data_IF_680410666931
#
_entry.id   IF_680410666931
#
_cell.length_a   1.000
_cell.length_b   1.000
_cell.length_c   1.000
_cell.angle_alpha   90.00
_cell.angle_beta   90.00
_cell.angle_gamma   90.00
#
_symmetry.space_group_name_H-M   'P 1'
#
loop_
_entity.id
_entity.type
_entity.pdbx_description
1 polymer ?
#
# COMPACT_ATOMS: atom_id res chain seq x y z
N UNK A 1 4.76 -7.85 -6.40
CA UNK A 1 3.33 -8.08 -6.64
C UNK A 1 2.11 -9.27 -5.74
N UNK A 2 3.44 -10.05 -5.20
CA UNK A 2 3.25 -11.12 -3.84
C UNK A 2 3.29 -10.21 -2.25
N UNK A 3 3.11 -8.77 -2.32
CA UNK A 3 2.85 -8.36 -1.54
C UNK A 3 1.97 -7.67 -1.13
N UNK A 4 1.31 -7.15 -2.36
CA UNK A 4 -0.22 -6.77 -2.30
C UNK A 4 -1.25 -7.74 -2.44
N UNK A 5 -0.75 -8.57 -3.42
CA UNK A 5 -1.85 -9.69 -3.12
C UNK A 5 -2.14 -10.29 -1.85
N UNK A 6 -1.30 -10.62 -1.45
CA UNK A 6 -1.31 -11.26 -0.01
C UNK A 6 -2.00 -10.21 0.89
N UNK A 7 -1.36 -9.13 1.14
CA UNK A 7 -2.03 -8.17 2.07
C UNK A 7 -3.29 -7.89 1.45
N UNK A 8 -4.12 -7.80 0.82
CA UNK A 8 -5.31 -7.90 -0.17
C UNK A 8 -6.19 -8.83 0.58
N UNK A 9 -5.77 -10.36 0.58
CA UNK A 9 -6.68 -11.34 1.26
C UNK A 9 -6.23 -11.36 2.72
N UNK A 10 -5.35 -10.95 3.19
CA UNK A 10 -5.19 -10.71 5.16
C UNK A 10 -6.16 -9.48 5.32
N UNK A 11 -6.30 -8.31 4.64
CA UNK A 11 -7.23 -7.68 5.02
C UNK A 11 -9.04 -8.22 5.05
N UNK A 12 -9.29 -8.83 3.92
CA UNK A 12 -10.56 -9.34 3.86
C UNK A 12 -10.51 -10.45 4.90
N UNK A 13 -9.46 -11.28 5.77
CA UNK A 13 -9.81 -12.55 6.53
C UNK A 13 -9.48 -11.59 8.00
N UNK A 14 -8.78 -10.62 8.24
CA UNK A 14 -8.70 -10.30 9.35
C UNK A 14 -10.01 -9.41 10.37
N UNK A 15 -11.14 -8.95 9.55
CA UNK A 15 -12.22 -8.96 10.79
C UNK A 15 -13.02 -10.42 10.82
N UNK A 16 -12.00 -11.39 10.64
CA UNK A 16 -12.56 -13.03 11.16
C UNK A 16 -11.96 -13.44 12.19
N UNK A 17 -11.17 -12.86 12.15
CA UNK A 17 -9.79 -13.92 13.60
C UNK A 17 -10.33 -12.97 15.00
N UNK A 18 -10.70 -13.94 15.89
CA UNK A 18 -11.37 -13.98 16.74
C UNK A 18 -9.93 -13.79 17.97
N UNK A 19 -8.70 -14.53 17.16
CA UNK A 19 -7.67 -14.94 18.30
C UNK A 19 -6.04 -13.59 18.29
N UNK A 20 -5.86 -13.36 19.06
CA UNK A 20 -5.53 -12.02 19.36
C UNK A 20 -4.01 -12.52 19.15
N UNK A 21 -3.52 -13.51 19.35
CA UNK A 21 -2.12 -14.35 18.70
C UNK A 21 -1.93 -14.59 17.31
N UNK A 22 -3.20 -14.58 16.81
CA UNK A 22 -3.43 -14.62 14.83
C UNK A 22 -3.09 -13.26 14.57
N UNK A 23 -4.21 -12.50 15.27
CA UNK A 23 -4.63 -11.13 14.87
C UNK A 23 -3.05 -10.29 14.69
N UNK A 24 -2.15 -10.68 15.97
CA UNK A 24 -1.19 -10.21 16.00
C UNK A 24 0.07 -10.34 15.07
N UNK A 25 -0.24 -11.47 14.79
CA UNK A 25 0.75 -12.02 13.69
C UNK A 25 0.69 -11.45 11.93
N UNK A 26 -0.70 -11.79 11.99
CA UNK A 26 -1.30 -10.98 10.49
C UNK A 26 -0.67 -9.42 10.64
N UNK A 27 -0.90 -8.37 11.91
CA UNK A 27 -0.93 -6.95 11.45
C UNK A 27 1.01 -7.13 11.33
N UNK A 28 1.89 -8.02 12.41
CA UNK A 28 3.45 -7.62 11.97
C UNK A 28 3.53 -8.11 10.21
N UNK A 29 2.90 -9.11 9.71
CA UNK A 29 3.06 -9.37 8.51
C UNK A 29 2.91 -8.22 7.60
N UNK A 30 1.59 -7.47 7.37
CA UNK A 30 1.25 -6.09 7.16
C UNK A 30 2.34 -5.30 7.18
N UNK A 31 2.92 -4.91 8.14
CA UNK A 31 3.57 -4.18 8.56
C UNK A 31 5.00 -4.26 7.52
N UNK A 32 5.54 -5.50 7.37
CA UNK A 32 6.64 -5.89 7.25
C UNK A 32 6.16 -6.01 6.03
N UNK A 33 5.25 -6.27 5.19
CA UNK A 33 4.98 -6.38 3.83
C UNK A 33 4.98 -4.37 3.36
N UNK A 34 4.55 -3.83 4.01
CA UNK A 34 4.56 -2.16 4.21
C UNK A 34 6.11 -1.75 3.91
N UNK A 35 7.10 -2.26 4.66
CA UNK A 35 8.52 -1.66 4.91
C UNK A 35 8.97 -2.30 3.93
N UNK A 36 8.82 -3.59 3.46
CA UNK A 36 9.57 -4.03 2.01
C UNK A 36 8.70 -3.00 0.89
N UNK A 37 7.43 -2.70 0.72
CA UNK A 37 6.94 -1.79 -0.75
C UNK A 37 7.64 -0.33 -0.30
N UNK A 38 8.14 0.08 0.87
CA UNK A 38 8.45 1.75 0.99
C UNK A 38 10.26 1.02 0.39
N UNK A 39 10.97 0.06 0.95
CA UNK A 39 12.45 0.28 0.79
C UNK A 39 12.43 -0.69 -0.96
N UNK A 40 11.49 -0.61 -1.25
CA UNK A 40 11.69 -0.95 -3.08
C UNK A 40 11.61 0.30 -4.08
N UNK A 41 10.81 0.97 -2.84
CA UNK A 41 9.89 2.35 -4.09
C UNK A 41 11.13 3.08 -5.03
N UNK A 42 12.46 3.62 -4.05
CA UNK A 42 13.24 4.10 -4.60
C UNK A 42 14.14 3.55 -5.65
N UNK A 43 14.31 1.90 -5.71
CA UNK A 43 14.91 1.17 -6.63
C UNK A 43 14.14 1.17 -8.07
N UNK A 44 12.79 1.10 -7.79
CA UNK A 44 11.91 0.84 -8.68
C UNK A 44 11.62 2.14 -9.58
N UNK A 45 11.75 3.60 -8.88
CA UNK A 45 12.07 4.62 -9.42
C UNK A 45 13.04 5.28 -10.20
N UNK A 46 14.46 4.60 -9.87
CA UNK A 46 15.67 4.26 -10.19
C UNK A 46 15.63 3.83 -11.31
N UNK A 47 15.40 2.30 -11.55
CA UNK A 47 15.16 1.38 -12.41
C UNK A 47 14.04 1.21 -13.87
N UNK A 48 13.04 2.13 -12.83
CA UNK A 48 12.05 3.15 -14.45
C UNK A 48 12.10 4.17 -15.27
N UNK A 49 12.36 5.27 -14.63
CA UNK A 49 12.98 6.87 -14.98
C UNK A 49 14.57 6.99 -15.28
N UNK A 50 15.43 6.10 -14.53
CA UNK A 50 16.74 6.64 -14.78
C UNK A 50 16.86 7.15 -13.39
N UNK A 51 18.24 7.23 -13.19
CA UNK A 51 19.01 7.76 -11.55
C UNK A 51 18.61 9.53 -11.69
N UNK A 52 19.12 10.05 -13.13
CA UNK A 52 18.65 11.44 -12.79
C UNK A 52 17.73 12.44 -12.36
N UNK A 53 16.30 11.26 -12.40
CA UNK A 53 15.29 11.69 -12.12
C UNK A 53 14.36 11.40 -11.07
N UNK A 54 15.28 11.16 -9.94
CA UNK A 54 15.07 10.02 -9.04
C UNK A 54 14.50 10.45 -8.21
N UNK A 55 14.90 11.68 -7.91
CA UNK A 55 14.94 12.57 -6.71
C UNK A 55 13.17 13.63 -7.05
N UNK A 56 13.00 13.93 -8.25
CA UNK A 56 12.05 14.85 -8.06
C UNK A 56 10.44 13.92 -8.43
N UNK A 57 10.53 12.02 -9.06
CA UNK A 57 9.85 10.97 -8.79
C UNK A 57 9.10 10.93 -7.73
N UNK A 58 10.47 10.25 -7.12
CA UNK A 58 10.37 9.74 -5.25
C UNK A 58 10.01 11.08 -4.65
N UNK A 59 10.33 12.19 -4.81
CA UNK A 59 9.82 13.16 -3.92
C UNK A 59 8.29 13.69 -3.91
N UNK A 60 7.82 13.08 -5.26
CA UNK A 60 6.40 13.10 -5.47
C UNK A 60 5.59 11.93 -4.89
N UNK A 61 6.17 10.92 -4.56
CA UNK A 61 5.92 9.32 -4.34
C UNK A 61 5.21 9.86 -3.19
N UNK A 62 6.62 10.88 -2.24
CA UNK A 62 6.57 10.95 -0.52
C UNK A 62 5.48 12.12 -0.09
N UNK A 63 5.27 12.88 -1.45
CA UNK A 63 4.06 13.77 -0.96
C UNK A 63 2.79 13.05 -1.04
N UNK A 64 2.57 12.42 -1.73
CA UNK A 64 1.53 11.44 -2.17
C UNK A 64 0.91 10.74 -0.82
N UNK A 65 2.40 10.20 -0.51
CA UNK A 65 2.22 9.34 0.80
C UNK A 65 1.69 10.56 2.06
N UNK A 66 2.33 11.48 2.06
CA UNK A 66 1.98 12.32 3.01
C UNK A 66 0.93 12.91 3.34
N UNK A 67 0.46 13.15 1.92
CA UNK A 67 -1.20 13.89 1.93
C UNK A 67 -1.98 12.55 2.80
N UNK A 68 -1.85 11.13 2.14
CA UNK A 68 -2.23 9.85 2.34
C UNK A 68 -2.26 9.57 4.03
N UNK A 69 -0.94 10.01 4.44
CA UNK A 69 -0.90 10.22 6.06
C UNK A 69 -2.01 11.03 7.06
N UNK A 70 -2.51 12.27 6.17
CA UNK A 70 -3.45 13.08 6.79
C UNK A 70 -4.76 12.63 6.19
N UNK A 71 -4.88 12.30 5.00
CA UNK A 71 -6.24 12.03 4.75
C UNK A 71 -7.14 10.73 5.35
N UNK A 72 -5.85 9.50 5.60
CA UNK A 72 -6.19 8.38 6.09
C UNK A 72 -7.18 8.53 7.08
N UNK A 73 -6.31 9.10 8.32
CA UNK A 73 -7.41 9.04 9.57
C UNK A 73 -8.46 10.05 9.81
N UNK A 74 -8.77 11.06 8.92
CA UNK A 74 -9.48 11.93 8.43
C UNK A 74 -10.79 11.01 8.05
N UNK A 75 -10.68 10.04 7.12
CA UNK A 75 -12.16 9.26 6.35
C UNK A 75 -11.80 8.01 7.60
N UNK A 76 -11.28 7.09 7.77
CA UNK A 76 -11.35 5.87 8.46
C UNK A 76 -11.45 6.10 9.71
N UNK A 77 -11.80 7.59 10.77
CA UNK A 77 -12.01 7.60 11.61
C UNK A 77 -13.40 8.24 11.84
N UNK A 78 -14.23 8.15 10.47
CA UNK A 78 -15.65 8.68 10.13
C UNK A 78 -16.40 7.61 11.06
N UNK A 79 -17.34 7.57 11.60
CA UNK A 79 -18.90 6.56 12.12
C UNK A 79 -18.99 6.14 11.32
N UNK A 80 -19.16 6.21 9.87
CA UNK A 80 -20.28 5.09 8.47
C UNK A 80 -18.72 4.39 8.16
N UNK A 81 -17.19 4.79 8.18
CA UNK A 81 -16.29 4.07 7.50
C UNK A 81 -15.96 3.09 8.78
N UNK A 82 -15.91 3.16 9.60
CA UNK A 82 -15.14 2.49 10.64
C UNK A 82 -15.35 0.68 11.20
N UNK A 83 -16.90 0.62 10.68
CA UNK A 83 -17.47 -1.34 10.26
C UNK A 83 -16.54 -1.79 9.59
N UNK A 84 -16.42 -0.57 8.22
CA UNK A 84 -16.44 -1.14 6.87
C UNK A 84 -14.64 -1.06 6.53
N UNK A 85 -14.34 -0.23 7.62
CA UNK A 85 -12.52 0.27 7.08
C UNK A 85 -11.43 -1.08 6.62
N UNK A 86 -11.85 -1.91 7.18
CA UNK A 86 -10.75 -2.75 6.50
C UNK A 86 -11.08 -3.85 5.18
N UNK A 87 -12.56 -3.37 5.27
CA UNK A 87 -12.75 -3.57 3.96
C UNK A 87 -12.69 -2.53 2.84
N UNK A 88 -12.65 -1.74 3.03
CA UNK A 88 -12.36 -0.39 2.21
C UNK A 88 -10.81 -0.23 1.95
N UNK A 89 -10.18 -0.51 3.18
CA UNK A 89 -8.19 -0.61 2.90
C UNK A 89 -7.92 -2.06 2.00
N UNK A 90 -8.66 -3.49 1.90
CA UNK A 90 -8.49 -4.35 1.01
C UNK A 90 -8.92 -3.66 -0.66
N UNK A 91 -9.96 -3.19 -0.65
CA UNK A 91 -10.53 -2.54 -2.09
C UNK A 91 -9.08 -1.60 -2.62
N UNK A 92 -8.43 -0.35 -1.88
CA UNK A 92 -7.84 0.02 -2.26
C UNK A 92 -6.23 -0.95 -2.92
N UNK A 93 -6.03 -1.41 -1.75
CA UNK A 93 -4.61 -2.49 -2.00
C UNK A 93 -5.14 -3.12 -3.40
N UNK A 94 -6.66 -3.44 -3.99
CA UNK A 94 -6.89 -4.60 -4.83
C UNK A 94 -6.43 -3.39 -5.84
N UNK A 95 -7.00 -2.23 -5.97
CA UNK A 95 -6.76 -1.03 -6.92
C UNK A 95 -5.52 -1.25 -7.14
N UNK A 96 -4.32 -0.82 -6.27
CA UNK A 96 -3.07 -0.90 -6.08
C UNK A 96 -2.57 -1.79 -7.16
N UNK A 97 -2.78 -3.16 -6.94
CA UNK A 97 -2.43 -4.14 -7.60
C UNK A 97 -2.56 -4.02 -8.90
N UNK A 98 -4.02 -3.98 -9.04
CA UNK A 98 -4.68 -3.81 -10.42
C UNK A 98 -3.70 -2.69 -11.45
N UNK A 99 -3.50 -1.30 -10.96
CA UNK A 99 -2.09 -0.53 -11.42
C UNK A 99 -1.07 -1.32 -11.70
N UNK A 100 -0.65 -1.55 -10.37
CA UNK A 100 0.67 -2.50 -10.39
C UNK A 100 0.83 -3.36 -12.04
N UNK A 101 -0.25 -3.88 -12.31
CA UNK A 101 -0.17 -5.03 -13.24
C UNK A 101 -0.30 -4.32 -14.53
N UNK A 102 -1.23 -2.92 -14.58
CA UNK A 102 -1.31 -2.41 -15.85
C UNK A 102 -0.19 -1.51 -16.19
N UNK A 103 1.08 -0.96 -15.06
CA UNK A 103 2.18 -0.59 -15.00
C UNK A 103 2.75 -1.18 -16.25
N UNK A 104 3.60 -0.36 -17.67
CA UNK A 104 4.45 -0.53 -18.01
C UNK A 104 5.48 0.62 -17.85
N UNK A 105 6.47 0.00 -18.58
CA UNK A 105 7.82 1.25 -17.80
C UNK A 105 7.85 1.95 -19.21
N UNK A 106 7.94 3.22 -18.64
CA UNK A 106 7.93 4.68 -20.33
C UNK A 106 9.10 4.17 -21.09
N UNK A 107 8.77 4.05 -22.33
CA UNK A 107 9.66 3.28 -23.09
C UNK A 107 10.58 5.02 -23.52
N UNK A 108 11.77 4.56 -23.28
CA UNK A 108 13.14 5.41 -23.47
C UNK A 108 12.68 6.69 -24.82
N UNK A 109 12.21 7.51 -24.66
CA UNK A 109 12.30 8.96 -25.45
C UNK A 109 13.74 9.07 -26.02
#
# INVERSE_FOLDING_TARGET
>A
MTMFATQAALYIYLPQIANVTMYTIAACYLLACYGGGFATMPAFAADSFGPANIGRIYGMMLTAWGCAGVAGPLVFSSPAIKPVALYVAAGLLIAGFVLALIYKKPEKA
#
